data_IF_713206025175
#
_entry.id   IF_713206025175
#
_cell.length_a   1.000
_cell.length_b   1.000
_cell.length_c   1.000
_cell.angle_alpha   90.00
_cell.angle_beta   90.00
_cell.angle_gamma   90.00
#
_symmetry.space_group_name_H-M   'P 1'
#
loop_
_entity.id
_entity.type
_entity.pdbx_description
1 polymer ?
#
# COMPACT_ATOMS: atom_id res chain seq x y z
N UNK A 1 -67.61 9.90 -25.23
CA UNK A 1 -67.68 11.21 -25.70
C UNK A 1 -67.00 12.32 -25.39
N UNK A 2 -66.35 12.87 -26.06
CA UNK A 2 -65.96 14.41 -26.80
C UNK A 2 -64.02 14.44 -26.62
N UNK A 3 -62.84 13.92 -27.39
CA UNK A 3 -63.23 15.04 -28.62
C UNK A 3 -61.87 15.93 -28.15
N UNK A 4 -61.15 15.47 -29.22
CA UNK A 4 -59.36 15.73 -29.47
C UNK A 4 -59.45 17.50 -29.63
N UNK A 5 -58.66 18.20 -29.08
CA UNK A 5 -57.77 19.30 -30.17
C UNK A 5 -56.36 19.47 -29.90
N UNK A 6 -55.79 19.15 -31.25
CA UNK A 6 -54.28 19.11 -31.33
C UNK A 6 -54.15 20.73 -31.82
N UNK A 7 -52.98 21.06 -30.93
CA UNK A 7 -52.81 22.70 -31.63
C UNK A 7 -51.14 22.29 -31.55
N UNK A 8 -50.78 22.87 -33.36
CA UNK A 8 -49.40 22.74 -33.90
C UNK A 8 -48.40 23.78 -33.05
N UNK A 9 -47.09 23.30 -32.87
CA UNK A 9 -46.21 24.62 -32.41
C UNK A 9 -45.59 25.32 -34.12
N UNK A 10 -45.27 26.27 -34.19
CA UNK A 10 -44.49 26.81 -35.80
C UNK A 10 -43.54 26.54 -35.33
N UNK A 11 -42.93 26.25 -36.62
CA UNK A 11 -41.70 26.05 -37.12
C UNK A 11 -40.36 26.90 -37.15
N UNK A 12 -39.44 26.38 -35.98
CA UNK A 12 -38.17 26.95 -35.96
C UNK A 12 -37.46 27.18 -36.97
N UNK A 13 -36.63 28.35 -37.42
CA UNK A 13 -36.01 28.23 -38.75
C UNK A 13 -34.80 27.56 -39.21
N UNK A 14 -34.56 27.26 -40.24
CA UNK A 14 -33.28 26.04 -40.73
C UNK A 14 -31.74 26.65 -40.45
N UNK A 15 -31.21 25.18 -40.62
CA UNK A 15 -29.76 25.35 -40.40
C UNK A 15 -29.14 26.03 -41.53
N UNK A 16 -27.95 27.25 -40.84
CA UNK A 16 -27.08 27.92 -41.42
C UNK A 16 -26.13 27.38 -42.19
N UNK A 17 -25.39 27.30 -43.23
CA UNK A 17 -24.50 27.05 -44.30
C UNK A 17 -22.85 26.87 -43.23
N UNK A 18 -22.53 25.23 -43.26
CA UNK A 18 -21.36 25.20 -42.28
C UNK A 18 -19.73 25.67 -42.62
N UNK A 19 -19.34 26.08 -42.39
CA UNK A 19 -17.72 26.87 -42.53
C UNK A 19 -17.13 25.65 -43.35
N UNK A 20 -16.42 26.57 -44.53
CA UNK A 20 -15.88 25.48 -45.85
C UNK A 20 -14.22 25.10 -44.95
N UNK A 21 -13.84 24.04 -45.66
CA UNK A 21 -12.39 23.17 -44.79
C UNK A 21 -11.62 24.34 -44.64
N UNK A 22 -10.68 24.50 -43.44
CA UNK A 22 -9.51 25.37 -43.60
C UNK A 22 -8.09 24.46 -44.24
N UNK A 23 -7.31 25.76 -44.66
CA UNK A 23 -6.09 25.30 -45.50
C UNK A 23 -5.16 24.34 -44.69
N UNK A 24 -4.80 23.39 -45.76
CA UNK A 24 -3.83 22.48 -45.14
C UNK A 24 -2.48 22.85 -44.68
N UNK A 25 -2.49 22.14 -43.59
CA UNK A 25 -0.89 22.55 -42.89
C UNK A 25 0.27 22.43 -43.94
N UNK A 26 1.28 23.60 -44.37
CA UNK A 26 2.31 23.21 -44.71
C UNK A 26 3.48 22.12 -44.34
N UNK A 27 4.21 21.50 -45.38
CA UNK A 27 5.41 21.12 -44.49
C UNK A 27 6.65 21.21 -43.51
N UNK A 28 6.51 20.73 -42.39
CA UNK A 28 7.23 20.98 -41.48
C UNK A 28 8.71 20.82 -41.56
N UNK A 29 9.95 21.80 -40.92
CA UNK A 29 10.75 21.68 -41.08
C UNK A 29 11.78 20.22 -41.25
N UNK A 30 12.77 19.97 -42.09
CA UNK A 30 13.56 18.55 -42.05
C UNK A 30 14.43 18.60 -40.76
N UNK A 31 14.62 17.41 -40.03
CA UNK A 31 15.81 16.77 -39.34
C UNK A 31 16.83 17.33 -39.32
N UNK A 32 17.04 18.26 -38.53
CA UNK A 32 18.66 18.91 -38.33
C UNK A 32 19.70 17.20 -37.87
N UNK A 33 20.86 18.04 -38.11
CA UNK A 33 21.87 16.57 -38.25
C UNK A 33 22.31 16.24 -36.77
N UNK A 34 22.38 14.95 -36.73
CA UNK A 34 22.52 14.46 -35.07
C UNK A 34 23.84 14.94 -34.55
N UNK A 35 23.93 14.92 -33.33
CA UNK A 35 24.72 16.03 -32.27
C UNK A 35 25.69 14.56 -32.52
N UNK A 36 27.39 14.75 -32.84
CA UNK A 36 28.28 13.91 -32.70
C UNK A 36 28.70 13.43 -31.51
N UNK A 37 29.31 11.80 -31.45
CA UNK A 37 29.50 10.90 -30.43
C UNK A 37 30.69 12.05 -29.75
N UNK A 38 30.52 12.05 -28.87
CA UNK A 38 31.48 12.05 -27.10
C UNK A 38 32.92 11.27 -27.34
N UNK A 39 34.21 11.64 -26.78
CA UNK A 39 34.99 10.87 -27.25
C UNK A 39 35.20 9.81 -25.79
N UNK A 40 34.91 8.82 -26.38
CA UNK A 40 35.12 7.60 -24.53
C UNK A 40 36.27 8.14 -23.64
N UNK A 41 35.95 7.41 -21.97
CA UNK A 41 37.20 8.41 -21.50
C UNK A 41 38.58 7.30 -21.44
N UNK A 42 39.65 7.86 -21.43
CA UNK A 42 40.82 7.49 -21.32
C UNK A 42 40.73 6.58 -20.43
N UNK A 43 42.00 5.94 -20.55
CA UNK A 43 42.35 5.16 -19.05
C UNK A 43 43.35 5.50 -17.88
N UNK A 44 42.50 5.78 -16.65
CA UNK A 44 43.09 6.41 -15.47
C UNK A 44 44.61 5.20 -15.33
N UNK A 45 45.46 5.82 -14.22
CA UNK A 45 46.65 5.06 -14.21
C UNK A 45 46.31 3.89 -13.50
N UNK A 46 46.58 2.67 -13.40
CA UNK A 46 47.38 1.12 -12.79
C UNK A 46 47.26 1.76 -11.18
N UNK A 47 46.58 1.22 -10.27
CA UNK A 47 46.60 0.82 -8.53
C UNK A 47 47.68 -0.32 -9.05
N UNK A 48 48.51 -0.51 -7.82
CA UNK A 48 49.67 -1.50 -7.32
C UNK A 48 48.63 -2.70 -6.92
N UNK A 49 49.16 -3.68 -7.61
CA UNK A 49 48.48 -5.03 -6.80
C UNK A 49 48.87 -5.52 -5.29
N UNK A 50 48.43 -5.73 -4.53
CA UNK A 50 48.73 -6.18 -3.16
C UNK A 50 48.87 -7.60 -2.98
N UNK A 51 50.06 -7.54 -2.43
CA UNK A 51 51.29 -9.19 -2.28
C UNK A 51 50.03 -10.20 -1.73
N UNK A 52 49.80 -11.40 -2.00
CA UNK A 52 49.05 -12.65 -1.12
C UNK A 52 49.68 -12.70 -0.17
N UNK A 53 49.01 -12.70 1.57
CA UNK A 53 49.42 -12.96 2.13
C UNK A 53 49.90 -14.27 2.92
N UNK A 54 51.43 -13.98 3.47
CA UNK A 54 51.94 -15.98 3.59
C UNK A 54 51.50 -16.89 4.50
N UNK A 55 51.73 -17.98 4.35
CA UNK A 55 51.54 -18.59 5.16
C UNK A 55 52.31 -18.61 6.19
N UNK A 56 51.21 -19.01 7.60
CA UNK A 56 51.58 -18.85 9.16
C UNK A 56 52.26 -20.03 9.24
N UNK A 57 53.78 -20.39 10.08
CA UNK A 57 54.14 -22.09 10.44
C UNK A 57 53.24 -22.28 11.46
N UNK A 58 53.18 -23.28 11.45
CA UNK A 58 52.36 -24.66 12.56
C UNK A 58 53.66 -24.59 13.64
N UNK A 59 52.82 -24.05 14.91
CA UNK A 59 53.88 -24.72 16.37
C UNK A 59 53.10 -25.74 16.96
N UNK A 60 53.82 -26.52 17.19
CA UNK A 60 53.55 -27.94 18.04
C UNK A 60 53.50 -27.54 19.59
N UNK A 61 52.76 -27.96 20.03
CA UNK A 61 52.81 -28.20 21.73
C UNK A 61 53.66 -29.12 22.89
N UNK A 62 54.81 -28.29 23.39
CA UNK A 62 55.27 -29.80 23.74
C UNK A 62 54.41 -30.72 25.11
N UNK A 63 54.43 -32.40 24.98
CA UNK A 63 54.08 -33.03 26.10
C UNK A 63 54.40 -33.48 27.44
N UNK A 64 53.99 -33.11 28.22
CA UNK A 64 54.19 -33.83 29.51
C UNK A 64 53.81 -33.19 30.57
N UNK A 65 52.64 -34.69 31.22
CA UNK A 65 53.02 -34.83 32.71
C UNK A 65 51.93 -34.40 33.94
N UNK A 66 51.34 -35.84 33.91
CA UNK A 66 50.79 -36.52 35.47
C UNK A 66 49.95 -35.42 36.13
N UNK A 67 48.97 -36.25 36.38
CA UNK A 67 48.99 -36.94 37.93
C UNK A 67 47.17 -36.16 38.42
N UNK A 68 46.23 -36.71 38.74
CA UNK A 68 45.24 -36.54 40.11
C UNK A 68 43.88 -36.36 39.60
N UNK A 69 43.00 -37.33 40.17
CA UNK A 69 41.59 -37.75 39.68
C UNK A 69 40.82 -36.43 40.47
N UNK A 70 39.31 -36.57 40.19
CA UNK A 70 38.58 -36.06 40.60
C UNK A 70 37.02 -35.75 39.70
N UNK A 71 36.40 -36.76 39.98
CA UNK A 71 34.96 -37.00 38.90
C UNK A 71 33.96 -35.39 39.41
N UNK A 72 34.05 -35.30 37.61
CA UNK A 72 33.25 -34.27 37.79
C UNK A 72 32.49 -34.52 36.37
N UNK A 73 31.00 -34.84 36.41
CA UNK A 73 29.91 -35.16 35.53
C UNK A 73 30.05 -34.30 34.17
N UNK A 74 30.11 -35.09 32.95
CA UNK A 74 30.27 -33.92 31.60
C UNK A 74 28.69 -33.40 31.87
N UNK A 75 28.94 -32.28 31.40
CA UNK A 75 27.64 -31.55 30.83
C UNK A 75 26.80 -32.31 29.46
N UNK A 76 25.63 -32.70 29.71
CA UNK A 76 25.13 -32.96 28.00
C UNK A 76 25.67 -32.21 27.07
N UNK A 77 25.94 -33.12 25.99
CA UNK A 77 26.43 -32.47 24.93
C UNK A 77 25.07 -32.45 23.97
N UNK A 78 24.70 -31.25 23.87
CA UNK A 78 23.46 -30.82 22.98
C UNK A 78 23.03 -29.71 23.02
N UNK A 79 23.64 -28.65 23.77
CA UNK A 79 22.60 -26.97 24.13
C UNK A 79 23.71 -26.62 22.66
N UNK A 80 23.32 -26.31 21.76
CA UNK A 80 23.67 -25.75 20.81
C UNK A 80 23.04 -24.47 21.17
N UNK A 81 24.28 -23.78 21.55
CA UNK A 81 23.84 -22.14 21.68
C UNK A 81 23.20 -21.21 20.45
N UNK A 82 22.17 -21.43 20.61
CA UNK A 82 21.54 -20.20 19.42
C UNK A 82 21.75 -19.05 20.01
N UNK A 83 23.40 -18.66 19.45
CA UNK A 83 24.05 -17.11 19.45
C UNK A 83 23.20 -16.89 17.98
N UNK A 84 22.26 -16.50 17.98
CA UNK A 84 21.27 -15.56 17.67
C UNK A 84 21.25 -13.97 18.25
N UNK A 85 20.47 -12.54 17.85
CA UNK A 85 20.33 -11.73 18.16
C UNK A 85 18.58 -12.01 19.12
N UNK A 86 18.30 -11.55 20.37
CA UNK A 86 17.43 -12.05 21.70
C UNK A 86 16.52 -11.65 20.18
N UNK A 87 15.02 -13.06 20.43
CA UNK A 87 13.75 -12.75 19.32
C UNK A 87 13.02 -11.88 20.07
N UNK A 88 12.69 -10.86 19.26
CA UNK A 88 11.70 -9.72 19.75
C UNK A 88 10.12 -10.10 19.56
N UNK A 89 9.91 -11.01 18.55
CA UNK A 89 7.92 -11.66 18.63
C UNK A 89 7.90 -12.89 18.93
N UNK A 90 7.00 -13.45 19.01
CA UNK A 90 6.44 -15.11 18.84
C UNK A 90 6.27 -15.57 17.42
N UNK A 91 7.16 -15.02 16.37
CA UNK A 91 6.83 -15.44 14.98
C UNK A 91 7.97 -16.67 15.22
N UNK A 92 7.78 -17.66 14.08
CA UNK A 92 8.38 -18.93 14.98
C UNK A 92 9.79 -19.05 14.64
N UNK A 93 9.75 -17.88 13.60
CA UNK A 93 11.75 -17.54 12.83
C UNK A 93 11.54 -15.96 12.71
N UNK A 94 12.55 -15.85 13.08
CA UNK A 94 12.75 -13.87 12.61
C UNK A 94 12.06 -13.20 11.48
N UNK A 95 12.30 -14.20 10.25
CA UNK A 95 11.52 -14.15 9.02
C UNK A 95 10.89 -15.12 8.63
N UNK A 96 9.31 -15.00 8.37
CA UNK A 96 8.50 -15.76 8.02
C UNK A 96 8.55 -15.60 6.45
N UNK A 97 8.25 -16.31 5.25
CA UNK A 97 7.77 -16.47 4.06
C UNK A 97 6.43 -17.27 3.72
N UNK A 98 5.05 -16.43 3.67
CA UNK A 98 3.99 -16.81 3.18
C UNK A 98 4.21 -16.90 1.14
N UNK A 99 3.78 -18.39 0.97
CA UNK A 99 3.61 -18.50 -0.49
C UNK A 99 2.42 -19.40 -0.50
N UNK A 100 1.33 -18.86 -1.58
CA UNK A 100 0.59 -19.41 -2.28
C UNK A 100 -0.87 -18.86 -2.60
N UNK A 101 -0.08 -17.50 -3.24
CA UNK A 101 -1.04 -16.78 -4.13
C UNK A 101 -0.32 -17.03 -5.75
N UNK A 102 -1.15 -17.34 -6.61
CA UNK A 102 -0.63 -17.85 -8.59
C UNK A 102 -0.38 -15.98 -9.08
N UNK A 103 -0.79 -15.07 -8.09
CA UNK A 103 -0.57 -14.14 -9.26
C UNK A 103 -0.20 -12.94 -8.06
N UNK A 104 0.70 -11.51 -8.79
CA UNK A 104 1.15 -10.98 -7.83
C UNK A 104 -0.01 -10.16 -6.68
N UNK A 105 0.81 -9.75 -5.54
CA UNK A 105 0.04 -9.51 -4.33
C UNK A 105 -0.30 -8.13 -4.07
N UNK A 106 -1.47 -7.65 -4.39
CA UNK A 106 -1.44 -5.56 -4.08
C UNK A 106 -1.77 -5.62 -2.49
N UNK A 107 -2.29 -6.13 -1.83
CA UNK A 107 -2.34 -6.11 -0.55
C UNK A 107 -2.37 -6.98 0.58
N UNK A 108 -2.29 -6.57 1.54
CA UNK A 108 -2.24 -7.49 2.98
C UNK A 108 -2.98 -6.47 4.40
N UNK A 109 -3.41 -7.18 5.28
CA UNK A 109 -3.67 -6.77 6.51
C UNK A 109 -3.37 -7.54 7.52
N UNK A 110 -3.23 -6.79 8.79
CA UNK A 110 -3.06 -8.01 10.14
C UNK A 110 -5.13 -8.02 10.60
N UNK A 111 -5.60 -9.27 11.18
CA UNK A 111 -6.75 -9.03 11.60
C UNK A 111 -6.42 -7.93 13.14
N UNK A 112 -7.12 -7.09 13.71
CA UNK A 112 -6.92 -6.68 14.64
C UNK A 112 -6.75 -7.16 15.89
N UNK A 113 -6.97 -8.49 16.22
CA UNK A 113 -6.03 -9.44 17.27
C UNK A 113 -4.89 -9.98 17.06
N UNK A 114 -3.82 -9.36 15.90
CA UNK A 114 -3.14 -10.27 15.56
C UNK A 114 -2.92 -11.14 15.26
N UNK A 115 -3.97 -11.98 15.52
CA UNK A 115 -3.22 -13.63 15.53
C UNK A 115 -3.54 -14.44 13.65
N UNK A 116 -4.11 -13.48 13.15
CA UNK A 116 -4.55 -13.44 11.76
C UNK A 116 -4.43 -12.81 10.77
N UNK A 117 -3.62 -12.77 9.17
CA UNK A 117 -4.07 -11.66 8.16
C UNK A 117 -4.21 -12.40 7.48
N UNK A 118 -4.84 -11.12 6.24
CA UNK A 118 -5.32 -11.44 5.21
C UNK A 118 -4.62 -10.80 4.10
N UNK A 119 -4.64 -11.54 2.45
CA UNK A 119 -3.55 -10.68 1.41
C UNK A 119 -4.73 -11.12 0.83
N UNK A 120 -4.47 -10.30 -0.61
CA UNK A 120 -5.64 -10.35 -1.63
C UNK A 120 -4.36 -9.46 -2.94
N UNK A 121 -4.84 -9.72 -4.64
CA UNK A 121 -4.17 -9.15 -5.42
C UNK A 121 -4.69 -9.94 -6.60
N UNK A 122 -4.13 -10.01 -7.66
CA UNK A 122 -4.25 -10.11 -9.35
C UNK A 122 -4.97 -11.75 -9.35
N UNK A 123 -4.79 -13.03 -8.79
CA UNK A 123 -5.38 -14.14 -8.88
C UNK A 123 -6.99 -14.04 -8.40
N UNK A 124 -7.22 -12.59 -7.91
CA UNK A 124 -8.95 -12.42 -7.39
C UNK A 124 -9.30 -13.46 -5.83
N UNK A 125 -8.33 -13.60 -5.62
CA UNK A 125 -8.60 -14.84 -4.48
C UNK A 125 -8.05 -13.91 -2.99
N UNK A 126 -8.66 -13.72 -1.85
CA UNK A 126 -8.11 -13.33 -0.68
C UNK A 126 -7.91 -15.02 -0.32
N UNK A 127 -6.64 -14.40 0.19
CA UNK A 127 -5.90 -15.26 1.23
C UNK A 127 -5.75 -15.03 2.76
N UNK A 128 -6.09 -15.83 3.91
CA UNK A 128 -6.71 -16.18 4.93
C UNK A 128 -5.59 -17.19 5.65
N UNK A 129 -4.40 -16.06 6.88
CA UNK A 129 -2.98 -16.89 7.28
C UNK A 129 -3.18 -16.82 8.52
N UNK A 130 -2.51 -17.99 9.02
CA UNK A 130 -2.03 -17.59 10.51
C UNK A 130 -0.93 -17.42 10.53
N UNK A 131 -1.11 -15.75 11.95
CA UNK A 131 0.59 -15.06 12.25
C UNK A 131 1.72 -16.34 12.27
N UNK A 132 0.78 -16.91 13.67
CA UNK A 132 1.70 -17.55 14.44
C UNK A 132 2.22 -19.22 13.83
N UNK A 133 2.95 -20.27 14.27
CA UNK A 133 3.69 -21.47 14.14
C UNK A 133 3.64 -21.39 12.59
N UNK A 134 3.23 -22.37 11.50
CA UNK A 134 3.89 -22.30 10.74
C UNK A 134 3.18 -21.20 9.19
N UNK A 135 2.49 -20.27 9.73
CA UNK A 135 2.09 -19.52 8.91
C UNK A 135 1.15 -19.89 7.98
N UNK A 136 0.30 -21.03 8.22
CA UNK A 136 -0.98 -21.61 7.23
C UNK A 136 -1.64 -21.14 6.49
N UNK A 137 -2.20 -21.22 5.13
CA UNK A 137 -3.40 -20.60 4.50
C UNK A 137 -4.34 -21.39 5.53
N UNK A 138 -5.51 -20.83 5.87
CA UNK A 138 -6.08 -21.98 6.43
C UNK A 138 -7.54 -21.55 5.77
N UNK A 139 -7.65 -20.76 4.74
CA UNK A 139 -9.19 -20.29 4.36
C UNK A 139 -8.80 -19.33 3.40
N UNK A 140 -9.49 -19.93 2.00
CA UNK A 140 -9.57 -18.62 0.63
C UNK A 140 -10.93 -18.62 0.77
N UNK A 141 -10.67 -16.83 0.42
CA UNK A 141 -12.03 -16.86 0.06
C UNK A 141 -12.17 -16.39 -2.08
N UNK A 142 -13.04 -17.00 -2.30
CA UNK A 142 -13.20 -16.45 -3.60
C UNK A 142 -14.33 -16.07 -3.68
N UNK A 143 -14.81 -15.16 -5.26
CA UNK A 143 -15.63 -14.69 -5.29
C UNK A 143 -15.50 -13.40 -6.55
N UNK A 144 -14.45 -12.75 -6.18
CA UNK A 144 -14.23 -11.22 -7.11
C UNK A 144 -13.97 -11.92 -8.79
N UNK A 145 -14.93 -11.44 -9.61
CA UNK A 145 -14.38 -11.71 -11.20
C UNK A 145 -13.32 -11.06 -11.61
N UNK A 146 -12.53 -9.83 -10.43
CA UNK A 146 -11.29 -9.16 -11.07
C UNK A 146 -10.37 -8.94 -10.43
N UNK A 147 -9.15 -8.23 -10.38
CA UNK A 147 -8.17 -8.58 -9.27
C UNK A 147 -8.56 -7.11 -8.14
N UNK A 148 -8.27 -8.00 -7.00
CA UNK A 148 -8.42 -7.23 -5.24
C UNK A 148 -6.98 -6.31 -5.45
N UNK A 149 -7.79 -5.25 -5.65
CA UNK A 149 -6.73 -3.64 -5.12
C UNK A 149 -6.08 -3.42 -4.02
N UNK A 150 -7.57 -3.65 -2.75
CA UNK A 150 -7.45 -3.27 -1.31
C UNK A 150 -7.96 -4.28 -0.51
N UNK A 151 -7.38 -4.21 0.89
CA UNK A 151 -8.45 -5.25 2.14
C UNK A 151 -8.36 -4.03 3.24
N UNK A 152 -9.03 -4.23 3.91
CA UNK A 152 -9.37 -3.87 5.12
C UNK A 152 -10.36 -4.28 6.02
N UNK A 153 -9.77 -4.66 7.12
CA UNK A 153 -10.61 -5.45 8.14
C UNK A 153 -11.64 -3.72 8.87
N UNK A 154 -12.69 -4.31 9.45
CA UNK A 154 -13.98 -3.00 10.50
C UNK A 154 -12.73 -2.83 11.68
N UNK A 155 -13.27 -2.28 12.44
CA UNK A 155 -12.22 -1.87 13.65
C UNK A 155 -12.21 -3.17 14.78
N UNK A 156 -13.50 -3.89 14.93
CA UNK A 156 -13.87 -5.35 15.76
C UNK A 156 -13.32 -6.46 15.47
N UNK A 157 -12.59 -6.46 14.14
CA UNK A 157 -12.21 -7.53 13.02
C UNK A 157 -13.15 -8.48 12.86
N UNK A 158 -14.87 -8.56 12.56
CA UNK A 158 -15.73 -8.98 11.94
C UNK A 158 -15.92 -9.51 11.10
N UNK A 159 -15.67 -8.07 10.35
CA UNK A 159 -15.95 -7.97 8.58
C UNK A 159 -14.26 -7.62 7.86
N UNK A 160 -14.62 -8.06 6.86
CA UNK A 160 -13.18 -7.89 5.84
C UNK A 160 -14.09 -7.11 4.81
N UNK A 161 -13.19 -6.04 4.23
CA UNK A 161 -13.70 -5.24 2.96
C UNK A 161 -12.83 -5.21 2.02
N UNK A 162 -12.77 -5.72 0.88
CA UNK A 162 -12.24 -6.18 -0.50
C UNK A 162 -12.57 -4.77 -1.53
N UNK A 163 -11.74 -3.76 -2.57
CA UNK A 163 -12.05 -3.44 -3.36
C UNK A 163 -11.60 -4.16 -4.92
N UNK A 164 -12.42 -4.15 -5.89
CA UNK A 164 -11.91 -4.83 -7.15
C UNK A 164 -11.72 -4.05 -8.19
N UNK A 165 -11.23 -4.38 -9.18
CA UNK A 165 -11.46 -4.19 -10.15
C UNK A 165 -12.77 -4.65 -11.15
N UNK A 166 -13.11 -5.69 -10.65
CA UNK A 166 -14.62 -6.06 -10.84
C UNK A 166 -15.69 -4.85 -10.71
N UNK A 167 -15.06 -3.68 -10.45
CA UNK A 167 -15.99 -2.64 -10.46
C UNK A 167 -16.76 -2.45 -8.71
N UNK A 168 -16.69 -3.65 -8.10
CA UNK A 168 -17.72 -3.59 -6.78
C UNK A 168 -16.50 -4.10 -5.36
N UNK A 169 -17.27 -3.50 -4.55
CA UNK A 169 -16.39 -4.24 -2.92
C UNK A 169 -17.19 -4.87 -2.61
N UNK A 170 -16.73 -6.15 -2.07
CA UNK A 170 -17.26 -7.01 -1.22
C UNK A 170 -16.84 -7.26 0.39
N UNK A 171 -18.11 -7.35 0.94
CA UNK A 171 -17.95 -7.58 2.24
C UNK A 171 -18.03 -8.71 2.69
N UNK A 172 -17.31 -9.34 3.62
CA UNK A 172 -16.77 -10.70 4.19
C UNK A 172 -17.08 -10.95 5.88
N UNK A 173 -17.62 -11.70 5.90
CA UNK A 173 -17.42 -12.94 7.13
C UNK A 173 -16.00 -12.99 7.45
N UNK A 174 -15.31 -12.21 8.72
CA UNK A 174 -14.05 -13.09 9.01
C UNK A 174 -13.53 -14.10 9.42
N UNK A 175 -15.21 -14.61 10.15
CA UNK A 175 -14.74 -15.63 10.98
C UNK A 175 -15.49 -17.25 9.89
N UNK A 176 -16.72 -16.76 9.30
CA UNK A 176 -17.03 -17.72 8.52
C UNK A 176 -16.56 -17.99 6.99
N UNK A 177 -15.95 -16.73 6.58
CA UNK A 177 -15.41 -16.66 4.95
C UNK A 177 -16.01 -16.57 4.08
N UNK A 178 -17.25 -16.57 4.48
CA UNK A 178 -19.01 -16.25 3.65
C UNK A 178 -18.73 -14.84 3.15
N UNK A 179 -19.05 -14.13 1.97
CA UNK A 179 -19.16 -13.24 1.40
C UNK A 179 -20.82 -12.88 2.12
N UNK A 180 -20.93 -11.74 2.68
CA UNK A 180 -22.59 -11.22 3.11
C UNK A 180 -22.93 -10.00 2.10
N UNK A 181 -22.13 -9.33 1.41
CA UNK A 181 -22.80 -8.51 0.86
C UNK A 181 -21.65 -7.79 -0.81
N UNK A 182 -22.51 -7.39 -1.71
CA UNK A 182 -21.63 -7.21 -2.78
C UNK A 182 -22.03 -5.74 -2.92
N UNK A 183 -21.12 -4.60 -3.14
CA UNK A 183 -21.62 -3.39 -3.45
C UNK A 183 -21.67 -2.93 -4.97
N UNK A 184 -22.70 -2.67 -5.50
CA UNK A 184 -22.56 -2.56 -7.01
C UNK A 184 -22.69 -1.23 -7.06
N UNK A 185 -22.42 -0.34 -8.27
CA UNK A 185 -22.82 0.78 -8.36
C UNK A 185 -21.41 1.84 -8.85
N UNK A 186 -20.19 1.70 -8.96
CA UNK A 186 -19.18 1.91 -9.51
C UNK A 186 -19.12 1.21 -11.02
N UNK A 187 -18.47 2.44 -11.83
CA UNK A 187 -18.83 2.31 -13.22
C UNK A 187 -17.37 1.90 -13.81
N UNK A 188 -16.33 1.86 -13.12
CA UNK A 188 -14.85 1.23 -13.55
C UNK A 188 -14.01 0.57 -11.99
N UNK A 189 -13.20 0.60 -11.98
CA UNK A 189 -11.99 0.04 -11.08
C UNK A 189 -12.26 0.50 -10.21
N UNK A 190 -12.30 -0.51 -8.69
CA UNK A 190 -12.26 0.12 -7.57
C UNK A 190 -11.05 -0.04 -6.79
N UNK A 191 -10.24 1.14 -6.75
CA UNK A 191 -8.77 1.34 -5.86
C UNK A 191 -8.89 1.41 -5.00
N UNK A 192 -9.80 1.38 -4.51
CA UNK A 192 -9.78 1.44 -2.72
C UNK A 192 -10.90 1.17 -1.45
N UNK A 193 -10.81 1.28 -0.84
CA UNK A 193 -12.03 0.95 0.45
C UNK A 193 -11.60 1.06 1.32
N UNK A 194 -12.16 1.81 2.29
CA UNK A 194 -12.34 1.88 4.20
C UNK A 194 -13.39 1.60 4.72
N UNK A 195 -13.29 1.09 5.69
CA UNK A 195 -14.48 1.09 6.24
C UNK A 195 -14.64 1.96 7.58
N UNK A 196 -15.11 2.31 8.18
CA UNK A 196 -16.20 3.54 9.20
C UNK A 196 -15.16 3.03 10.83
N UNK A 197 -14.26 3.65 10.99
CA UNK A 197 -13.67 3.37 12.46
C UNK A 197 -14.41 3.96 13.55
N UNK A 198 -15.63 4.83 13.46
CA UNK A 198 -16.46 4.81 14.66
C UNK A 198 -18.01 5.31 13.86
N UNK A 199 -19.20 5.00 14.78
CA UNK A 199 -20.47 4.85 14.68
C UNK A 199 -20.82 3.88 13.49
N UNK A 200 -21.47 3.54 12.90
CA UNK A 200 -22.36 3.15 11.81
C UNK A 200 -21.31 2.95 11.02
N UNK A 201 -21.69 1.26 10.61
CA UNK A 201 -21.41 0.13 9.94
C UNK A 201 -20.93 1.26 8.18
N UNK A 202 -20.10 1.95 8.31
CA UNK A 202 -20.01 2.70 6.65
C UNK A 202 -18.83 2.58 5.91
N UNK A 203 -19.14 2.40 4.51
CA UNK A 203 -17.58 2.17 4.09
C UNK A 203 -17.47 3.63 2.66
N UNK A 204 -16.23 3.96 2.47
CA UNK A 204 -16.05 4.50 1.93
C UNK A 204 -15.29 4.03 0.30
N UNK A 205 -15.17 4.46 -0.94
CA UNK A 205 -15.02 3.69 -1.70
C UNK A 205 -13.92 4.99 -2.74
N UNK A 206 -12.97 4.64 -3.44
CA UNK A 206 -12.49 5.49 -4.56
C UNK A 206 -12.35 4.77 -5.56
N UNK A 207 -12.13 5.54 -6.82
CA UNK A 207 -12.31 4.15 -7.89
C UNK A 207 -12.20 5.48 -9.25
N UNK A 208 -11.24 4.53 -10.40
CA UNK A 208 -11.20 4.94 -11.89
C UNK A 208 -12.78 6.30 -12.47
N UNK A 209 -13.32 5.85 -12.38
CA UNK A 209 -15.00 6.66 -12.65
C UNK A 209 -14.79 7.71 -12.00
N UNK A 210 -13.98 8.55 -11.19
CA UNK A 210 -13.78 9.62 -10.74
C UNK A 210 -14.61 9.67 -9.50
N UNK A 211 -15.26 9.38 -9.20
CA UNK A 211 -16.12 9.23 -8.10
C UNK A 211 -15.52 8.36 -6.49
N UNK A 212 -15.81 9.31 -5.58
CA UNK A 212 -15.54 8.62 -4.21
C UNK A 212 -17.26 8.59 -3.64
N UNK A 213 -17.46 7.29 -3.19
CA UNK A 213 -18.76 6.86 -2.40
C UNK A 213 -18.48 6.43 -1.64
N UNK A 214 -19.80 6.74 -0.90
CA UNK A 214 -20.09 6.52 1.01
C UNK A 214 -21.28 5.32 0.23
N UNK A 215 -21.35 4.45 1.65
CA UNK A 215 -21.79 2.91 1.50
C UNK A 215 -22.01 2.86 2.96
N UNK A 216 -23.16 2.51 3.02
CA UNK A 216 -24.47 1.97 4.55
C UNK A 216 -24.51 0.10 3.94
N UNK A 217 -23.35 -0.69 4.39
CA UNK A 217 -23.52 -2.07 3.91
C UNK A 217 -24.99 -2.76 4.50
N UNK A 218 -26.19 -1.91 5.46
CA UNK A 218 -27.50 -2.07 5.10
C UNK A 218 -28.37 -1.79 4.30
N UNK A 219 -27.73 -0.55 3.28
CA UNK A 219 -28.44 -0.06 2.24
C UNK A 219 -27.95 -0.94 0.63
N UNK A 220 -28.62 -0.75 -0.02
CA UNK A 220 -28.67 -1.74 -1.86
C UNK A 220 -27.43 -0.38 -2.78
N UNK A 221 -28.10 0.40 -2.60
CA UNK A 221 -27.02 1.51 -2.76
C UNK A 221 -26.19 2.57 -2.40
N UNK A 222 -25.22 3.48 -3.19
CA UNK A 222 -24.48 4.17 -2.39
C UNK A 222 -25.20 5.58 -1.56
N UNK A 223 -25.02 6.03 -0.50
CA UNK A 223 -25.71 7.05 0.46
C UNK A 223 -25.55 8.05 -0.33
N UNK A 224 -23.66 8.52 -0.49
CA UNK A 224 -23.52 9.91 -1.27
C UNK A 224 -22.32 9.37 -2.01
N UNK A 225 -22.31 10.18 -2.84
CA UNK A 225 -21.37 10.11 -4.18
C UNK A 225 -20.97 11.59 -4.05
N UNK A 226 -19.34 11.94 -4.12
CA UNK A 226 -18.54 13.06 -4.58
C UNK A 226 -18.08 12.37 -5.57
N UNK A 227 -17.63 13.89 -6.60
CA UNK A 227 -17.51 13.52 -7.57
C UNK A 227 -15.99 14.37 -7.68
N UNK A 228 -15.11 13.84 -8.26
CA UNK A 228 -14.25 14.16 -8.53
C UNK A 228 -13.68 14.64 -9.93
N UNK A 229 -11.98 15.00 -10.12
CA UNK A 229 -12.76 15.08 -11.59
C UNK A 229 -11.25 13.92 -12.14
N UNK A 230 -10.50 13.34 -11.59
CA UNK A 230 -9.68 12.82 -12.11
C UNK A 230 -9.52 11.17 -10.94
N UNK A 231 -9.01 10.03 -11.88
CA UNK A 231 -9.37 8.87 -10.99
C UNK A 231 -8.66 9.16 -9.36
N UNK A 232 -9.42 8.24 -8.83
CA UNK A 232 -9.02 8.16 -7.19
C UNK A 232 -8.46 7.10 -6.86
N UNK A 233 -7.66 7.22 -6.07
CA UNK A 233 -6.58 5.70 -6.04
C UNK A 233 -6.55 5.38 -4.74
N UNK A 234 -7.08 6.24 -3.69
CA UNK A 234 -6.62 5.93 -2.17
C UNK A 234 -7.59 6.95 -1.72
N UNK A 235 -8.38 6.21 -0.35
CA UNK A 235 -9.42 6.87 0.27
C UNK A 235 -9.17 6.08 2.00
N UNK A 236 -9.50 7.49 2.68
CA UNK A 236 -10.04 6.92 4.15
C UNK A 236 -10.27 7.74 4.92
N UNK A 237 -10.91 7.12 5.90
CA UNK A 237 -11.92 8.26 6.92
C UNK A 237 -11.24 8.81 7.73
N UNK A 238 -11.56 10.18 8.19
CA UNK A 238 -11.02 11.04 9.70
C UNK A 238 -11.38 9.88 10.74
N UNK A 239 -10.57 10.60 11.81
CA UNK A 239 -10.89 9.38 13.02
C UNK A 239 -12.39 9.45 13.23
N UNK A 240 -13.38 10.55 13.40
CA UNK A 240 -14.55 10.66 13.97
C UNK A 240 -15.56 9.66 12.88
N UNK A 241 -15.11 9.11 11.80
CA UNK A 241 -15.46 8.51 10.30
C UNK A 241 -17.17 10.01 9.78
N UNK A 242 -16.83 11.22 9.92
CA UNK A 242 -17.60 12.58 9.39
C UNK A 242 -16.80 12.84 8.20
N UNK A 243 -15.45 12.83 7.84
CA UNK A 243 -15.22 12.82 6.80
C UNK A 243 -14.19 11.92 6.03
N UNK A 244 -14.20 12.00 4.79
CA UNK A 244 -13.32 11.18 3.87
C UNK A 244 -12.28 12.04 2.88
N UNK A 245 -11.37 11.50 2.93
CA UNK A 245 -10.22 12.08 2.49
C UNK A 245 -9.62 11.04 1.40
N UNK A 246 -9.21 11.62 -0.09
CA UNK A 246 -8.96 10.67 -1.16
C UNK A 246 -8.03 11.70 -1.38
N UNK A 247 -7.39 10.54 -2.18
CA UNK A 247 -6.10 11.10 -3.18
C UNK A 247 -6.04 10.36 -4.58
N UNK A 248 -5.33 10.77 -5.51
CA UNK A 248 -5.28 10.09 -7.14
C UNK A 248 -4.70 10.77 -7.85
N UNK A 249 -4.86 10.69 -9.10
CA UNK A 249 -4.12 11.46 -9.95
C UNK A 249 -3.87 13.17 -10.49
N UNK A 250 -4.80 13.91 -9.62
CA UNK A 250 -4.76 14.72 -9.19
C UNK A 250 -3.39 15.79 -8.44
N UNK A 251 -3.01 14.32 -8.13
CA UNK A 251 -1.32 14.32 -7.16
C UNK A 251 -2.03 15.72 -5.73
N UNK A 252 -3.38 15.90 -5.58
CA UNK A 252 -3.82 16.20 -4.16
C UNK A 252 -4.90 15.63 -3.47
N UNK A 253 -4.82 16.26 -2.25
CA UNK A 253 -5.35 14.75 -1.19
C UNK A 253 -6.40 16.23 -0.64
N UNK A 254 -7.86 15.24 -1.25
CA UNK A 254 -8.91 15.96 -0.53
C UNK A 254 -10.27 15.67 0.42
N UNK A 255 -10.41 16.76 1.30
CA UNK A 255 -11.22 16.15 2.13
C UNK A 255 -12.66 16.51 2.17
N UNK A 256 -13.22 16.02 2.16
CA UNK A 256 -14.63 15.66 1.92
C UNK A 256 -15.77 15.70 3.04
N UNK A 257 -16.72 16.50 3.59
CA UNK A 257 -17.63 16.45 4.77
C UNK A 257 -18.76 16.15 4.42
N UNK A 258 -18.95 14.78 4.93
CA UNK A 258 -20.47 13.85 4.92
C UNK A 258 -21.83 14.35 5.31
N UNK A 259 -21.61 15.47 5.92
CA UNK A 259 -22.86 16.11 6.20
C UNK A 259 -23.41 17.81 5.78
N UNK A 260 -22.34 17.85 4.84
CA UNK A 260 -22.33 19.32 4.30
C UNK A 260 -22.12 19.06 3.04
N UNK A 261 -22.16 17.67 2.34
CA UNK A 261 -21.97 16.51 1.22
C UNK A 261 -20.77 17.50 0.00
N UNK A 262 -19.77 18.22 0.82
CA UNK A 262 -19.67 19.00 -0.14
C UNK A 262 -17.42 18.58 -0.03
N UNK A 263 -17.00 19.25 -0.66
CA UNK A 263 -15.25 19.59 -0.37
C UNK A 263 -14.91 20.50 0.15
N UNK A 264 -14.25 20.13 1.78
CA UNK A 264 -14.13 21.17 2.67
C UNK A 264 -12.67 22.05 2.59
N UNK A 265 -11.91 21.09 2.24
CA UNK A 265 -9.99 21.40 1.25
C UNK A 265 -9.36 20.60 0.80
N UNK A 266 -8.56 21.33 0.29
CA UNK A 266 -7.65 20.31 -0.25
C UNK A 266 -5.93 20.68 0.00
N UNK A 267 -5.27 19.90 0.49
CA UNK A 267 -3.85 19.43 0.73
C UNK A 267 -3.04 19.11 -0.67
N UNK A 268 -2.18 20.15 -0.74
CA UNK A 268 -1.56 19.67 -2.24
C UNK A 268 -0.27 20.12 -1.90
N UNK A 269 0.89 19.58 -2.74
CA UNK A 269 2.25 19.37 -2.41
C UNK A 269 2.84 18.29 -2.56
N UNK A 270 2.07 17.37 -2.87
CA UNK A 270 2.62 15.77 -4.10
C UNK A 270 2.85 16.49 -5.59
N UNK A 271 3.92 16.18 -5.99
CA UNK A 271 4.20 16.53 -7.57
C UNK A 271 3.74 15.40 -8.59
N UNK A 272 2.89 14.42 -8.03
CA UNK A 272 2.72 13.27 -9.10
C UNK A 272 1.71 12.15 -8.10
N UNK A 273 1.21 11.54 -8.67
CA UNK A 273 0.08 10.80 -8.12
C UNK A 273 -0.27 10.53 -6.96
N UNK A 274 -0.90 10.33 -6.19
CA UNK A 274 -1.37 9.70 -4.32
C UNK A 274 -1.95 8.40 -4.80
N UNK A 275 -0.77 7.31 -3.90
CA UNK A 275 -1.02 5.88 -4.50
C UNK A 275 -1.73 5.51 -3.11
N UNK A 276 -1.29 6.22 -1.82
CA UNK A 276 -1.92 5.44 -0.51
C UNK A 276 -1.83 6.08 0.46
N UNK A 277 -2.84 6.21 1.04
CA UNK A 277 -3.26 7.16 2.64
C UNK A 277 -3.44 5.96 3.67
N UNK A 278 -2.82 6.81 4.82
CA UNK A 278 -3.01 5.92 6.29
C UNK A 278 -3.07 6.79 7.04
N UNK A 279 -4.37 7.09 7.73
CA UNK A 279 -4.37 7.87 9.07
C UNK A 279 -3.57 7.31 10.35
N UNK A 280 -3.29 8.35 11.12
CA UNK A 280 -2.46 7.60 12.24
C UNK A 280 -3.23 7.31 13.39
N UNK A 281 -3.12 6.34 14.39
CA UNK A 281 -3.94 5.64 15.37
C UNK A 281 -4.92 6.48 15.79
N UNK A 282 -4.41 7.52 16.46
CA UNK A 282 -4.52 9.14 17.13
C UNK A 282 -6.03 9.92 16.15
N UNK A 283 -5.39 10.06 14.76
CA UNK A 283 -6.21 10.50 14.18
C UNK A 283 -5.96 11.90 13.73
N UNK A 284 -5.08 12.28 14.61
CA UNK A 284 -4.10 13.55 14.15
C UNK A 284 -3.85 13.57 12.49
N UNK A 285 -2.35 12.65 12.17
CA UNK A 285 -1.68 12.91 11.15
C UNK A 285 -2.38 11.70 10.12
N UNK A 286 -1.94 12.51 8.96
CA UNK A 286 -2.12 11.66 7.42
C UNK A 286 -0.86 11.01 6.89
N UNK A 287 -0.69 10.13 6.83
CA UNK A 287 0.49 9.35 5.98
C UNK A 287 -0.48 9.41 4.75
N UNK A 288 0.50 9.44 3.60
CA UNK A 288 0.68 9.40 2.30
C UNK A 288 1.85 9.11 1.61
N UNK A 289 1.77 8.36 0.62
CA UNK A 289 2.84 7.69 -0.73
C UNK A 289 2.23 8.39 -2.07
N UNK A 290 2.71 8.43 -2.69
CA UNK A 290 3.03 9.09 -4.24
C UNK A 290 3.74 8.77 -5.23
N UNK A 291 4.10 8.91 -6.41
CA UNK A 291 4.68 8.40 -7.44
C UNK A 291 5.83 9.75 -7.79
N UNK A 292 5.54 10.19 -7.27
CA UNK A 292 6.78 11.79 -6.44
C UNK A 292 7.60 11.26 -5.95
N UNK A 293 8.00 9.89 -5.94
CA UNK A 293 8.71 9.31 -4.77
C UNK A 293 9.07 9.64 -3.25
N UNK A 294 7.81 10.75 -2.75
CA UNK A 294 7.69 11.12 -1.28
C UNK A 294 6.78 10.14 -0.97
N UNK A 295 7.18 10.07 0.18
CA UNK A 295 6.42 10.03 1.59
C UNK A 295 5.91 11.12 1.95
N UNK A 296 4.94 11.37 2.69
CA UNK A 296 4.37 12.78 3.61
C UNK A 296 3.52 12.59 4.54
N UNK A 297 3.79 13.39 5.39
CA UNK A 297 2.89 13.65 6.31
C UNK A 297 2.13 14.72 6.98
N UNK A 298 0.83 14.59 6.69
CA UNK A 298 -0.04 15.99 6.84
C UNK A 298 -0.70 16.05 7.84
N UNK A 299 -0.56 17.10 8.89
CA UNK A 299 -1.64 17.44 10.01
C UNK A 299 -3.40 18.11 9.40
N UNK A 300 -4.18 16.81 9.29
CA UNK A 300 -5.57 17.16 9.84
C UNK A 300 -6.65 17.15 10.89
N UNK A 301 -5.94 17.60 11.75
CA UNK A 301 -6.55 18.27 12.94
C UNK A 301 -6.96 19.89 12.29
N UNK A 302 -8.81 19.64 12.56
CA UNK A 302 -9.24 20.56 12.43
C UNK A 302 -8.74 22.09 12.18
N UNK A 303 -7.97 22.70 13.31
CA UNK A 303 -7.26 23.81 13.49
C UNK A 303 -5.78 24.08 12.92
N UNK A 304 -5.40 22.80 12.34
CA UNK A 304 -3.95 22.78 11.78
C UNK A 304 -3.81 23.93 10.74
N UNK A 305 -2.50 24.62 10.53
CA UNK A 305 -2.21 25.43 9.46
C UNK A 305 -2.79 25.44 8.26
N UNK A 306 -2.88 26.71 7.28
CA UNK A 306 -2.90 26.23 5.65
C UNK A 306 -2.35 25.72 5.68
N UNK A 307 -0.45 24.92 5.32
CA UNK A 307 0.00 24.56 4.43
C UNK A 307 0.09 22.86 6.01
N UNK A 308 -0.62 22.01 5.31
CA UNK A 308 -0.41 20.93 6.42
C UNK A 308 0.18 19.76 5.74
N UNK A 309 1.54 20.25 5.07
CA UNK A 309 2.59 19.31 5.21
C UNK A 309 3.55 19.58 6.51
N UNK A 310 3.34 18.34 7.27
CA UNK A 310 4.35 18.27 8.38
C UNK A 310 5.89 17.96 8.08
N UNK A 311 5.59 16.91 7.20
CA UNK A 311 7.41 16.20 7.28
C UNK A 311 7.55 15.37 5.46
N UNK A 312 8.37 15.28 5.24
CA UNK A 312 8.37 14.38 4.27
C UNK A 312 9.69 13.59 4.35
N UNK A 313 9.37 12.55 3.45
CA UNK A 313 10.59 11.30 3.67
C UNK A 313 10.87 10.65 2.45
N UNK A 314 12.02 10.56 1.81
CA UNK A 314 12.47 9.80 1.00
C UNK A 314 13.17 8.48 0.95
N UNK A 315 13.32 8.12 -0.36
CA UNK A 315 14.62 6.93 -0.16
C UNK A 315 13.64 5.42 -1.61
N UNK A 316 12.47 5.80 -0.89
CA UNK A 316 11.21 4.79 -1.52
C UNK A 316 11.12 5.20 -3.45
N UNK A 317 11.09 4.20 -4.63
CA UNK A 317 10.97 4.76 -5.88
C UNK A 317 9.47 4.42 -6.52
N UNK A 318 9.25 4.77 -6.98
CA UNK A 318 8.08 4.37 -7.88
C UNK A 318 9.09 3.82 -9.34
N UNK A 319 7.96 3.26 -10.24
CA UNK A 319 8.33 3.00 -11.50
C UNK A 319 7.42 2.80 -12.64
N UNK A 320 8.05 2.85 -13.86
CA UNK A 320 6.66 2.56 -15.15
C UNK A 320 5.75 1.50 -14.94
N UNK A 321 5.67 0.63 -14.36
CA UNK A 321 4.77 -0.16 -14.07
C UNK A 321 3.39 0.72 -13.19
N UNK A 322 4.03 1.39 -12.47
CA UNK A 322 2.80 2.00 -11.53
C UNK A 322 1.89 2.00 -10.94
N UNK A 323 2.27 0.78 -10.29
CA UNK A 323 1.78 0.03 -9.29
C UNK A 323 1.56 0.97 -8.11
N UNK A 324 0.33 0.87 -7.44
CA UNK A 324 -0.48 1.31 -6.43
C UNK A 324 -0.05 1.31 -5.07
N UNK A 325 1.27 1.96 -4.71
CA UNK A 325 1.91 1.64 -3.81
C UNK A 325 1.29 2.55 -1.94
N UNK A 326 1.26 1.43 -1.29
CA UNK A 326 0.80 1.91 0.11
C UNK A 326 1.56 2.04 0.84
N UNK A 327 0.78 2.88 2.05
CA UNK A 327 1.70 3.07 3.20
C UNK A 327 1.28 2.61 4.27
N UNK A 328 1.74 2.96 5.47
CA UNK A 328 1.18 2.23 6.83
C UNK A 328 1.91 3.11 8.10
N UNK A 329 1.35 3.64 9.06
CA UNK A 329 1.68 3.36 10.37
C UNK A 329 1.44 2.07 11.24
N UNK A 330 3.17 2.29 12.09
CA UNK A 330 3.17 1.51 13.44
C UNK A 330 2.18 2.30 14.31
N UNK A 331 1.36 1.33 15.43
CA UNK A 331 0.32 1.02 16.06
C UNK A 331 0.75 2.58 17.21
N UNK A 332 1.95 2.60 17.73
CA UNK A 332 2.77 3.63 18.64
C UNK A 332 2.87 5.00 17.87
N UNK A 333 2.62 5.05 16.48
CA UNK A 333 3.10 6.25 15.48
C UNK A 333 4.24 6.79 15.36
N UNK A 334 5.33 5.84 15.98
CA UNK A 334 7.09 6.18 15.98
C UNK A 334 7.50 5.89 14.63
N UNK A 335 6.72 4.69 14.03
CA UNK A 335 7.10 4.49 12.73
C UNK A 335 6.41 4.51 11.39
N UNK A 336 6.95 4.68 10.07
CA UNK A 336 5.92 4.58 9.02
C UNK A 336 6.51 3.65 8.23
N UNK A 337 5.78 3.17 7.49
CA UNK A 337 6.24 2.33 6.28
C UNK A 337 5.43 2.19 4.62
N UNK A 338 6.27 2.47 3.57
CA UNK A 338 5.86 2.63 2.39
C UNK A 338 6.83 1.53 1.68
N UNK A 339 5.74 0.97 0.55
CA UNK A 339 5.63 0.66 -0.47
C UNK A 339 6.89 0.71 -1.28
N UNK A 340 7.48 0.11 -1.86
CA UNK A 340 8.43 0.15 -3.29
C UNK A 340 8.46 -0.59 -4.09
N UNK A 341 8.90 0.26 -5.63
CA UNK A 341 9.15 -0.77 -6.81
C UNK A 341 10.40 -1.22 -6.91
N UNK A 342 11.02 -0.48 -6.20
CA UNK A 342 12.82 -1.10 -5.80
C UNK A 342 13.33 -2.64 -5.00
N UNK A 343 11.81 -3.56 -4.89
CA UNK A 343 11.76 -4.30 -3.88
C UNK A 343 12.24 -4.45 -2.62
N UNK A 344 12.65 -3.34 -2.05
CA UNK A 344 12.52 -3.22 -0.64
C UNK A 344 11.87 -2.62 0.29
N UNK A 345 11.62 -3.31 1.31
CA UNK A 345 10.73 -2.45 2.25
C UNK A 345 11.43 -1.37 3.26
N UNK A 346 10.60 -0.05 2.97
CA UNK A 346 11.16 0.69 3.45
C UNK A 346 10.60 1.56 4.94
N UNK A 347 11.31 1.25 5.52
CA UNK A 347 10.62 1.87 7.10
C UNK A 347 11.44 3.16 8.03
N UNK A 348 10.85 4.14 8.23
CA UNK A 348 11.43 5.18 8.58
C UNK A 348 10.91 5.35 9.88
N UNK A 349 11.77 6.34 10.76
CA UNK A 349 11.68 7.12 12.19
C UNK A 349 10.85 8.49 11.45
N UNK A 350 9.62 8.54 12.71
CA UNK A 350 8.65 9.53 11.92
C UNK A 350 9.47 11.04 12.71
N UNK A 351 10.49 10.80 13.73
CA UNK A 351 10.61 12.00 14.48
C UNK A 351 11.75 12.57 14.17
N UNK A 352 13.13 11.82 13.53
CA UNK A 352 14.37 12.01 12.80
C UNK A 352 14.17 12.04 11.56
N UNK A 353 12.92 11.48 10.59
CA UNK A 353 13.10 10.92 9.34
C UNK A 353 13.93 10.34 8.95
N UNK A 354 14.47 9.52 9.49
CA UNK A 354 16.12 8.37 9.13
C UNK A 354 15.19 6.99 8.78
N UNK A 355 15.67 6.86 7.72
CA UNK A 355 15.36 5.51 7.42
C UNK A 355 16.19 4.22 8.70
N UNK A 356 15.11 3.85 8.66
CA UNK A 356 15.69 2.68 9.82
C UNK A 356 15.53 1.06 9.48
N UNK A 357 15.25 1.07 8.59
CA UNK A 357 15.05 -0.46 8.03
C UNK A 357 14.74 0.33 6.51
N UNK A 358 15.86 -1.03 5.56
CA UNK A 358 15.61 -1.24 4.45
C UNK A 358 15.66 -2.69 3.99
N UNK A 359 15.10 -3.13 4.09
CA UNK A 359 14.89 -4.52 4.18
C UNK A 359 14.73 -5.36 2.87
N UNK A 360 15.58 -6.57 2.29
CA UNK A 360 15.83 -6.92 1.10
C UNK A 360 15.20 -8.91 1.38
N UNK A 361 14.77 -9.10 0.28
CA UNK A 361 13.86 -10.51 0.04
C UNK A 361 13.28 -10.68 -0.91
N UNK A 362 12.31 -9.37 -1.43
CA UNK A 362 11.41 -9.21 -2.69
C UNK A 362 11.73 -9.33 -4.49
N UNK A 363 11.28 -10.10 -5.06
CA UNK A 363 11.88 -10.45 -6.19
C UNK A 363 11.47 -9.19 -7.29
N UNK A 364 9.92 -8.95 -6.69
CA UNK A 364 9.49 -7.85 -7.13
C UNK A 364 9.25 -6.38 -6.58
N UNK A 365 8.16 -5.47 -7.36
CA UNK A 365 7.69 -4.19 -6.22
C UNK A 365 7.05 -4.69 -4.53
N UNK A 366 7.31 -4.00 -4.38
CA UNK A 366 6.48 -4.11 -2.73
C UNK A 366 5.56 -3.04 -2.83
N UNK A 367 4.08 -3.79 -2.87
CA UNK A 367 3.52 -3.36 -3.46
C UNK A 367 2.37 -2.38 -1.96
N UNK A 368 2.43 -3.28 -0.80
CA UNK A 368 1.74 -3.20 0.85
C UNK A 368 2.52 -3.60 1.55
N UNK A 369 2.26 -2.81 2.94
CA UNK A 369 3.24 -2.99 4.49
C UNK A 369 2.56 -2.97 5.51
N UNK A 370 2.01 -3.83 6.32
CA UNK A 370 1.14 -3.47 7.33
C UNK A 370 1.86 -4.27 8.33
N UNK A 371 2.21 -2.62 9.78
CA UNK A 371 2.38 -3.61 11.03
C UNK A 371 1.58 -4.24 11.70
N UNK A 372 2.08 -5.06 12.53
CA UNK A 372 1.40 -5.87 13.66
C UNK A 372 0.81 -4.80 15.09
N UNK A 373 -0.17 -4.88 15.11
CA UNK A 373 -1.31 -4.70 16.45
C UNK A 373 -0.39 -4.36 17.79
N UNK A 374 0.64 -5.46 17.75
CA UNK A 374 0.90 -5.88 19.51
C UNK A 374 2.22 -5.64 19.11
N UNK A 375 3.07 -6.39 18.49
CA UNK A 375 4.27 -6.83 18.27
C UNK A 375 4.94 -6.14 17.55
N UNK A 376 6.51 -6.49 17.81
CA UNK A 376 7.31 -5.64 16.32
C UNK A 376 7.72 -6.35 15.55
N UNK A 377 6.09 -6.60 14.60
CA UNK A 377 6.42 -7.22 13.40
C UNK A 377 5.83 -6.74 12.01
N UNK A 378 6.80 -6.85 11.00
CA UNK A 378 6.15 -6.06 9.82
C UNK A 378 5.38 -7.02 9.02
N UNK A 379 4.68 -7.07 8.13
CA UNK A 379 4.18 -7.50 6.80
C UNK A 379 4.37 -7.13 5.59
N UNK A 380 4.94 -7.45 4.56
CA UNK A 380 4.73 -6.89 3.23
C UNK A 380 4.53 -7.98 2.46
N UNK A 381 3.56 -7.41 0.90
CA UNK A 381 3.23 -7.80 -0.22
C UNK A 381 4.10 -7.12 -1.23
N UNK A 382 4.35 -8.44 -2.43
CA UNK A 382 4.66 -8.06 -3.50
C UNK A 382 4.34 -8.89 -4.32
N UNK A 383 4.71 -7.86 -5.62
CA UNK A 383 4.51 -8.55 -7.09
C UNK A 383 5.02 -10.15 -7.63
N UNK A 384 6.03 -10.09 -6.47
CA UNK A 384 6.48 -11.33 -6.57
C UNK A 384 5.87 -12.89 -6.18
N UNK A 385 4.72 -12.87 -5.85
CA UNK A 385 3.31 -13.44 -5.58
C UNK A 385 3.62 -13.64 -3.76
N UNK A 386 4.65 -13.36 -3.07
CA UNK A 386 4.54 -13.59 -1.58
C UNK A 386 4.32 -12.38 -0.85
N UNK A 387 4.52 -13.49 0.44
CA UNK A 387 4.58 -12.41 1.65
C UNK A 387 5.75 -12.39 2.48
N UNK A 388 6.30 -11.73 3.01
CA UNK A 388 7.33 -11.93 4.28
C UNK A 388 7.07 -11.14 5.61
N UNK A 389 6.85 -11.86 6.52
CA UNK A 389 6.95 -11.28 7.61
C UNK A 389 8.51 -11.49 8.65
N UNK A 390 8.22 -10.06 9.49
CA UNK A 390 9.99 -10.11 9.39
C UNK A 390 9.69 -9.63 10.83
N UNK A 391 10.36 -9.37 11.90
CA UNK A 391 11.12 -9.14 13.41
C UNK A 391 11.34 -7.47 13.13
N UNK A 392 11.15 -6.37 13.77
CA UNK A 392 11.84 -4.61 13.29
C UNK A 392 11.83 -4.88 14.90
N UNK A 393 12.98 -3.94 15.35
CA UNK A 393 13.38 -3.84 16.88
C UNK A 393 12.65 -2.10 16.65
#
# INVERSE_FOLDING_TARGET
MIEQQKRKAPGGPGPGPGPGPGPAPGPGPGPGPAPGAAPGPTPGPDLPLVPSAAKRPRHDPPAAGGGGGGGGGQPPAGALLQSGPPRCSSLQAPIMLLSGHEGEVYCCKFHPNGNTLASAGFDRLILLWNVYGDCDNYATLKGHSGAVMELHYNTDGSMLFSASTDKTVAVWDSETGERVKRLKGHTSFVNSCYPARRGPQLVCTGSDDGTVKLWDIRKKAAVQTFQNTYQVLAVTFNDTSDQIISGGIDNDIKVWDLRQNKLTYTMRGHADSVTGLSLSSEGSYLLSNAMDNTVRIWDVRPFAPKERCVKIFQGNVHNFEKNLLRCSWSPDGSKIAGGSADRFVYVWDTTSRRILYKLPGHAGSVNELAFHPEEPIILSASSDKRLYMGEIQ
#
